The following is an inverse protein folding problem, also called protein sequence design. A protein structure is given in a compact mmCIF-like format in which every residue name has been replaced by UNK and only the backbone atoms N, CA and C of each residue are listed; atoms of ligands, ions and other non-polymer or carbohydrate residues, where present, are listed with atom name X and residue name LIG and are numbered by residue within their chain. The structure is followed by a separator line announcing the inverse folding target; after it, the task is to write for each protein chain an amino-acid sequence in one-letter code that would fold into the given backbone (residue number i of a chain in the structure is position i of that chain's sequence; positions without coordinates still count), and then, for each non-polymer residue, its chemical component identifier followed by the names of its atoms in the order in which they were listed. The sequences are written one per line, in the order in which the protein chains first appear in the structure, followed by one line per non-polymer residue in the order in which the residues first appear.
data_IF_941684158589
#
_entry.id   IF_941684158589
#
_cell.length_a   1.000
_cell.length_b   1.000
_cell.length_c   1.000
_cell.angle_alpha   90.00
_cell.angle_beta   90.00
_cell.angle_gamma   90.00
#
_symmetry.space_group_name_H-M   'P 1'
#
loop_
_entity.id
_entity.type
_entity.pdbx_description
1 polymer ?
#
# COMPACT_ATOMS: atom_id res chain seq x y z
N UNK A 1 18.93 4.92 15.02
CA UNK A 1 18.06 5.69 14.36
C UNK A 1 16.66 6.23 14.73
N UNK A 2 16.17 7.16 14.55
CA UNK A 2 14.88 7.49 14.96
C UNK A 2 14.13 7.00 14.30
N UNK A 3 12.66 6.44 14.99
CA UNK A 3 11.52 5.43 14.09
C UNK A 3 10.72 6.79 13.52
N UNK A 4 10.91 6.52 12.01
CA UNK A 4 9.77 7.20 11.13
C UNK A 4 8.65 7.12 11.53
N UNK A 5 7.48 7.52 12.03
CA UNK A 5 6.14 7.47 11.72
C UNK A 5 5.68 8.26 10.87
N UNK A 6 4.25 7.12 10.30
CA UNK A 6 3.68 7.11 9.04
C UNK A 6 2.06 7.69 9.86
N UNK A 7 1.17 8.29 9.79
CA UNK A 7 -0.02 8.04 10.05
C UNK A 7 -1.13 7.39 8.56
N UNK A 8 -1.51 6.45 8.50
CA UNK A 8 -2.39 6.60 7.95
C UNK A 8 -4.12 6.96 7.64
N UNK A 9 -5.24 6.15 7.51
CA UNK A 9 -6.25 7.39 7.30
C UNK A 9 -7.06 7.72 8.61
N UNK A 10 -7.15 9.09 8.11
CA UNK A 10 -7.96 9.50 9.30
C UNK A 10 -9.34 9.82 9.12
N UNK A 11 -10.44 9.18 9.74
CA UNK A 11 -12.01 9.48 9.35
C UNK A 11 -12.31 10.14 9.93
N UNK A 12 -13.09 11.28 9.92
CA UNK A 12 -14.00 12.45 10.46
C UNK A 12 -15.04 11.81 10.39
N UNK A 13 -15.63 12.05 11.66
CA UNK A 13 -17.51 11.86 11.56
C UNK A 13 -17.81 13.00 11.89
N UNK A 14 -18.83 13.54 10.77
CA UNK A 14 -19.85 14.55 11.08
C UNK A 14 -21.41 14.25 11.04
N UNK A 15 -22.10 14.87 12.15
CA UNK A 15 -23.39 14.65 12.24
C UNK A 15 -24.10 15.93 11.82
N UNK A 16 -25.35 15.62 10.50
CA UNK A 16 -26.10 16.39 10.04
C UNK A 16 -27.29 15.99 10.88
N UNK A 17 -28.50 16.35 12.07
CA UNK A 17 -29.70 16.19 12.16
C UNK A 17 -29.67 14.20 12.45
N UNK A 18 -29.76 13.58 11.42
CA UNK A 18 -29.82 12.40 11.65
C UNK A 18 -29.01 11.58 10.71
N UNK A 19 -28.56 12.06 10.06
CA UNK A 19 -27.68 11.63 9.35
C UNK A 19 -26.22 11.90 9.29
N UNK A 20 -24.78 10.73 9.30
CA UNK A 20 -23.56 10.27 9.88
C UNK A 20 -23.09 10.89 8.30
N UNK A 21 -22.09 11.61 8.40
CA UNK A 21 -21.04 11.51 7.01
C UNK A 21 -20.11 11.36 7.75
N UNK A 22 -19.34 9.91 7.02
CA UNK A 22 -17.84 10.16 7.28
C UNK A 22 -16.83 10.58 6.64
N UNK A 23 -15.97 11.15 6.70
CA UNK A 23 -15.29 11.66 5.86
C UNK A 23 -13.28 11.36 6.15
N UNK A 24 -12.60 10.86 4.76
CA UNK A 24 -11.57 10.20 4.90
C UNK A 24 -11.38 12.06 4.68
N UNK A 25 -10.71 12.09 6.02
CA UNK A 25 -9.44 13.25 6.17
C UNK A 25 -8.07 12.86 5.49
N UNK A 26 -7.99 14.25 4.26
CA UNK A 26 -6.45 13.69 3.71
C UNK A 26 -5.24 14.14 4.38
N UNK A 27 -4.73 13.57 5.21
CA UNK A 27 -3.17 13.70 5.86
C UNK A 27 -2.43 14.25 4.21
N UNK A 28 -2.42 15.43 4.11
CA UNK A 28 -1.31 15.84 2.87
C UNK A 28 -0.42 15.75 2.45
N UNK A 29 0.01 14.34 1.92
CA UNK A 29 1.00 13.76 1.44
C UNK A 29 1.04 11.97 1.11
N UNK A 30 -0.32 12.36 0.67
CA UNK A 30 -0.87 10.57 0.13
C UNK A 30 -0.86 10.56 -0.87
N UNK A 31 -0.12 11.11 -1.67
CA UNK A 31 0.13 10.95 -3.43
C UNK A 31 1.95 11.10 -3.72
N UNK A 32 2.29 10.32 -3.63
CA UNK A 32 4.41 10.47 -4.42
C UNK A 32 4.22 11.59 -5.40
N UNK A 33 4.74 13.02 -5.29
CA UNK A 33 4.75 13.84 -6.07
C UNK A 33 5.40 13.40 -7.71
N UNK A 34 4.75 13.93 -8.43
CA UNK A 34 5.10 13.24 -9.81
C UNK A 34 5.97 13.32 -10.18
N UNK A 35 7.00 12.31 -10.62
CA UNK A 35 8.28 11.89 -11.27
C UNK A 35 8.48 11.48 -12.38
N UNK A 36 9.05 11.87 -13.46
CA UNK A 36 9.40 11.28 -14.47
C UNK A 36 10.26 10.16 -14.48
N UNK A 37 9.82 8.67 -15.05
CA UNK A 37 10.58 7.73 -15.19
C UNK A 37 10.02 7.05 -13.93
N UNK A 38 8.85 7.27 -13.69
CA UNK A 38 7.68 6.52 -12.85
C UNK A 38 6.44 5.33 -13.56
N UNK A 39 6.49 4.16 -13.57
CA UNK A 39 5.71 3.28 -13.94
C UNK A 39 4.37 3.17 -12.91
N UNK A 40 3.33 4.27 -13.22
CA UNK A 40 1.97 3.17 -12.12
C UNK A 40 1.66 2.44 -12.49
N UNK A 41 0.87 1.34 -11.60
CA UNK A 41 0.61 -0.01 -11.85
C UNK A 41 -0.74 0.29 -11.07
N UNK A 42 -2.37 -0.42 -11.96
CA UNK A 42 -3.24 -0.35 -12.27
C UNK A 42 -3.67 -1.58 -11.15
N UNK A 43 -2.39 -2.05 -10.49
CA UNK A 43 -2.66 -3.08 -9.61
C UNK A 43 -3.21 -3.58 -8.75
N UNK A 44 -4.73 -4.16 -8.37
CA UNK A 44 -5.21 -4.30 -7.04
C UNK A 44 -5.44 -6.03 -7.25
N UNK A 45 -5.33 -6.13 -5.97
CA UNK A 45 -5.68 -7.71 -5.18
C UNK A 45 -6.09 -7.70 -4.02
N UNK A 46 -7.95 -8.13 -3.98
CA UNK A 46 -8.47 -8.33 -2.78
C UNK A 46 -8.48 -6.63 -1.97
N UNK A 47 -8.20 -6.61 -0.50
CA UNK A 47 -8.00 -5.88 -0.17
C UNK A 47 -6.81 -4.55 -0.26
N UNK A 48 -6.13 -4.91 -1.23
CA UNK A 48 -4.81 -4.15 -1.58
C UNK A 48 -4.57 -3.74 -2.75
N UNK A 49 -4.59 -2.32 -2.89
CA UNK A 49 -4.35 -1.06 -4.51
C UNK A 49 -3.23 -0.22 -4.12
N UNK A 50 -2.72 -0.23 -5.38
CA UNK A 50 -1.76 0.49 -5.88
C UNK A 50 -0.09 0.40 -5.42
N UNK A 51 0.83 0.29 -6.17
CA UNK A 51 2.66 0.32 -6.12
C UNK A 51 3.17 1.49 -7.33
N UNK A 52 3.87 2.32 -7.42
CA UNK A 52 4.82 2.44 -7.94
C UNK A 52 6.04 2.59 -8.44
N UNK A 53 7.02 2.31 -9.53
CA UNK A 53 7.84 1.96 -9.45
C UNK A 53 9.12 2.83 -10.43
N UNK A 54 9.50 3.68 -10.51
CA UNK A 54 10.86 3.90 -11.14
C UNK A 54 12.10 3.13 -11.02
N UNK A 55 11.54 2.53 -12.71
CA UNK A 55 12.90 1.35 -13.25
C UNK A 55 13.50 2.07 -13.65
N UNK A 56 14.60 3.13 -13.30
CA UNK A 56 15.95 3.68 -13.67
C UNK A 56 16.38 3.33 -12.24
N UNK A 57 16.11 3.72 -11.24
CA UNK A 57 16.48 3.66 -9.79
C UNK A 57 16.30 2.49 -8.92
N UNK A 58 15.16 1.58 -9.46
CA UNK A 58 14.27 0.47 -8.21
C UNK A 58 14.04 1.30 -7.64
N UNK A 59 13.59 2.67 -7.30
CA UNK A 59 12.92 3.25 -6.24
C UNK A 59 11.55 2.91 -6.36
N UNK A 60 10.77 2.33 -5.16
CA UNK A 60 9.15 2.16 -5.50
C UNK A 60 8.23 3.29 -4.40
N UNK A 61 7.53 3.79 -4.92
CA UNK A 61 6.83 4.55 -4.13
C UNK A 61 5.34 3.95 -4.42
N UNK A 62 4.92 3.44 -2.54
CA UNK A 62 3.68 2.47 -2.55
C UNK A 62 2.73 3.25 -1.56
N UNK A 63 1.74 3.29 -2.27
CA UNK A 63 0.60 3.52 -1.22
C UNK A 63 -0.42 2.76 -1.30
N UNK A 64 -0.07 2.23 0.15
CA UNK A 64 -1.02 0.44 0.30
C UNK A 64 -2.47 1.19 0.97
N UNK A 65 -3.04 0.49 0.29
CA UNK A 65 -4.62 0.46 0.64
C UNK A 65 -5.10 -0.97 1.74
N UNK A 66 -5.39 -1.07 2.67
CA UNK A 66 -5.42 -2.58 2.84
C UNK A 66 -7.61 -2.39 3.45
N UNK A 67 -8.57 -2.87 3.39
CA UNK A 67 -9.91 -2.90 3.60
C UNK A 67 -10.19 -1.38 3.23
N UNK A 68 -9.74 -0.86 2.57
CA UNK A 68 -9.94 0.86 2.30
C UNK A 68 -9.22 1.66 3.43
N UNK A 69 -8.38 1.37 4.37
CA UNK A 69 -7.72 1.59 5.11
C UNK A 69 -6.61 2.33 4.41
N UNK A 70 -5.87 3.84 3.78
CA UNK A 70 -4.29 3.79 3.71
C UNK A 70 -3.17 3.71 4.47
N UNK A 71 -2.42 2.94 4.76
CA UNK A 71 -2.03 2.08 5.72
C UNK A 71 -0.46 3.20 5.74
N UNK A 72 -0.58 4.51 4.76
CA UNK A 72 0.68 5.08 4.41
C UNK A 72 1.66 4.99 3.34
N UNK A 73 2.28 6.03 3.05
CA UNK A 73 3.05 6.12 1.45
C UNK A 73 4.20 5.90 1.90
N UNK A 74 5.01 4.77 1.31
CA UNK A 74 6.33 4.06 1.54
C UNK A 74 7.18 4.04 0.34
N UNK A 75 8.64 5.24 -0.08
CA UNK A 75 9.25 5.48 -0.34
C UNK A 75 10.53 4.46 0.18
N UNK A 76 11.21 3.43 -0.80
CA UNK A 76 12.23 3.07 -0.43
C UNK A 76 12.98 1.85 -1.89
N UNK A 77 14.24 1.25 -1.98
CA UNK A 77 14.50 0.63 -2.88
C UNK A 77 13.93 -0.83 -3.01
N UNK A 78 13.63 -1.28 -3.95
CA UNK A 78 12.72 -2.49 -4.41
C UNK A 78 13.66 -3.77 -4.44
N UNK A 79 15.34 -3.14 -4.88
CA UNK A 79 16.53 -4.16 -4.36
C UNK A 79 16.66 -5.04 -2.71
N UNK A 80 16.34 -4.23 -2.05
CA UNK A 80 16.41 -4.62 -0.66
C UNK A 80 14.91 -5.31 -0.34
N UNK A 81 14.16 -5.26 -1.15
CA UNK A 81 12.99 -5.72 -0.83
C UNK A 81 12.11 -5.32 0.32
N UNK A 82 11.14 -4.69 -0.22
CA UNK A 82 9.64 -4.02 0.71
C UNK A 82 8.98 -5.17 1.57
N UNK A 83 8.70 -5.22 2.97
CA UNK A 83 7.70 -5.85 3.72
C UNK A 83 6.87 -5.22 4.94
N UNK A 84 6.12 -5.09 4.21
CA UNK A 84 4.91 -3.97 5.54
C UNK A 84 3.80 -5.17 6.22
N UNK A 85 4.40 -5.41 7.26
CA UNK A 85 3.47 -6.04 8.32
C UNK A 85 2.02 -4.89 8.25
N UNK A 86 1.03 -5.93 8.37
CA UNK A 86 -0.44 -5.68 9.05
C UNK A 86 -0.64 -5.85 10.16
N UNK A 87 -1.18 -5.12 10.57
CA UNK A 87 -1.37 -5.25 12.08
C UNK A 87 -2.80 -4.35 12.47
N UNK A 88 -4.18 -4.47 11.78
CA UNK A 88 -5.29 -3.60 11.70
C UNK A 88 -6.57 -4.66 12.81
N UNK A 89 -6.92 -4.01 13.60
CA UNK A 89 -8.69 -4.39 14.41
C UNK A 89 -8.66 -5.88 13.32
N UNK A 90 -9.32 -5.51 12.27
CA UNK A 90 -9.67 -6.68 11.11
C UNK A 90 -9.08 -7.09 10.39
N UNK A 91 -8.04 -7.03 10.10
CA UNK A 91 -6.65 -7.14 8.72
C UNK A 91 -5.59 -7.88 9.66
N UNK A 92 -4.56 -8.79 9.67
CA UNK A 92 -3.26 -9.17 9.88
C UNK A 92 -2.67 -9.74 8.91
N UNK A 93 -1.64 -9.86 8.98
CA UNK A 93 -0.68 -10.49 7.90
C UNK A 93 0.29 -9.63 7.65
N UNK A 94 1.10 -9.93 6.05
CA UNK A 94 2.01 -8.79 5.89
C UNK A 94 1.80 -9.06 3.86
N UNK A 95 2.40 -7.68 3.78
CA UNK A 95 2.53 -7.69 1.78
C UNK A 95 3.78 -7.66 2.23
N UNK A 96 4.62 -8.35 0.84
CA UNK A 96 5.96 -8.14 0.38
C UNK A 96 6.25 -7.85 -1.22
N UNK A 97 6.83 -6.80 -1.63
CA UNK A 97 7.29 -6.03 -2.75
C UNK A 97 8.71 -7.12 -3.15
N UNK A 98 9.13 -7.48 -3.89
CA UNK A 98 10.34 -7.69 -4.33
C UNK A 98 10.69 -8.02 -5.84
N UNK A 99 11.82 -8.02 -6.19
CA UNK A 99 12.52 -8.43 -7.33
C UNK A 99 12.65 -10.34 -7.45
N UNK A 100 12.38 -10.18 -8.37
CA UNK A 100 11.94 -11.95 -8.81
C UNK A 100 13.37 -11.83 -9.96
N UNK A 101 14.09 -12.52 -10.49
CA UNK A 101 15.04 -12.87 -11.23
C UNK A 101 16.11 -11.48 -11.71
N UNK A 102 16.04 -10.64 -10.66
CA UNK A 102 16.44 -9.61 -10.68
C UNK A 102 15.48 -8.51 -11.97
N UNK A 103 15.08 -8.51 -12.20
CA UNK A 103 14.42 -7.68 -13.17
C UNK A 103 12.67 -7.82 -13.33
N UNK A 104 12.00 -8.79 -12.66
CA UNK A 104 10.96 -8.71 -11.95
C UNK A 104 10.34 -8.38 -11.12
N UNK A 105 9.28 -7.29 -11.18
CA UNK A 105 8.49 -6.91 -9.99
C UNK A 105 7.18 -7.90 -9.68
N UNK A 106 7.36 -8.03 -8.54
CA UNK A 106 6.45 -9.01 -8.20
C UNK A 106 5.79 -8.70 -6.57
N UNK A 107 4.65 -8.62 -6.37
CA UNK A 107 3.85 -8.20 -5.14
C UNK A 107 3.23 -9.83 -4.64
N UNK A 108 3.47 -10.56 -3.16
CA UNK A 108 3.05 -11.29 -2.42
C UNK A 108 2.30 -10.79 -1.11
N UNK A 109 0.84 -10.91 -1.38
CA UNK A 109 0.31 -10.80 -0.26
C UNK A 109 -0.38 -12.10 0.37
N UNK A 110 -0.06 -12.09 1.93
CA UNK A 110 -0.63 -13.25 2.99
C UNK A 110 -1.55 -12.03 4.00
N UNK A 111 -2.25 -11.93 3.49
CA UNK A 111 -3.77 -11.08 4.83
C UNK A 111 -4.45 -12.18 4.99
N UNK A 112 -5.12 -12.15 6.44
CA UNK A 112 -6.36 -12.54 6.87
C UNK A 112 -7.69 -11.69 7.04
N UNK A 113 -8.53 -11.50 6.69
CA UNK A 113 -9.44 -10.63 7.09
C UNK A 113 -10.64 -11.07 8.17
N UNK A 114 -10.42 -10.85 9.03
CA UNK A 114 -11.75 -11.46 10.51
C UNK A 114 -12.80 -12.12 9.95
N UNK A 115 -13.53 -10.92 8.70
CA UNK A 115 -14.78 -11.26 8.42
C UNK A 115 -14.90 -12.06 7.12
N UNK A 116 -13.72 -12.02 6.07
CA UNK A 116 -13.70 -12.16 4.79
C UNK A 116 -12.67 -13.46 4.30
N UNK A 117 -12.26 -14.21 5.64
CA UNK A 117 -10.66 -14.90 5.14
C UNK A 117 -9.91 -14.69 4.63
N UNK A 118 -9.05 -15.36 4.09
CA UNK A 118 -7.39 -15.18 3.86
C UNK A 118 -7.23 -14.93 2.36
N UNK A 119 -6.48 -14.02 2.26
CA UNK A 119 -5.89 -13.66 1.09
C UNK A 119 -4.47 -13.63 0.68
N UNK A 120 -4.11 -14.80 0.29
CA UNK A 120 -2.92 -15.40 -0.34
C UNK A 120 -2.53 -15.15 -1.99
N UNK A 121 -1.66 -14.57 -2.24
CA UNK A 121 -1.22 -14.19 -3.71
C UNK A 121 0.21 -13.79 -4.00
N UNK A 122 0.86 -14.51 -4.69
CA UNK A 122 2.18 -14.09 -5.68
C UNK A 122 1.44 -13.25 -6.90
N UNK A 123 1.88 -12.55 -7.07
CA UNK A 123 1.55 -11.65 -8.69
C UNK A 123 2.66 -11.01 -8.79
N UNK A 124 2.78 -11.58 -10.21
CA UNK A 124 3.66 -10.64 -10.89
C UNK A 124 3.35 -9.39 -11.64
N UNK A 125 4.25 -8.16 -11.79
CA UNK A 125 3.56 -6.99 -12.12
C UNK A 125 3.80 -6.31 -13.19
N UNK A 126 5.24 -6.11 -13.39
CA UNK A 126 5.80 -6.26 -14.99
C UNK A 126 6.95 -6.38 -14.76
N UNK A 127 7.58 -6.49 -16.06
CA UNK A 127 9.20 -6.69 -16.10
C UNK A 127 9.69 -4.82 -16.71
N UNK A 128 10.85 -4.72 -15.62
CA UNK A 128 11.62 -4.02 -16.02
C UNK A 128 12.94 -4.10 -17.72
#
# INVERSE_FOLDING_TARGET
MPYQFKLGALVQLTRDRNEWKATQTELGDILPPYKEGRKETDWSYGPVNHLYVDTDIFETDMDITVTGINVGHITRNLKDGIVIHIDLFDVNGKITSYLKNGNEVWVRVSLKVIFDGSYERDSHIFNI
#
